data_IF_917839389152
#
_entry.id   IF_917839389152
#
_cell.length_a   1.000
_cell.length_b   1.000
_cell.length_c   1.000
_cell.angle_alpha   90.00
_cell.angle_beta   90.00
_cell.angle_gamma   90.00
#
_symmetry.space_group_name_H-M   'P 1'
#
loop_
_entity.id
_entity.type
_entity.pdbx_description
1 polymer ?
#
# COMPACT_ATOMS: atom_id res chain seq x y z
N UNK A 1 2.95 15.83 1.47
CA UNK A 1 3.24 14.61 1.91
C UNK A 1 2.33 13.54 1.28
N UNK A 2 2.66 12.29 0.88
CA UNK A 2 2.04 11.43 -0.16
C UNK A 2 1.85 10.02 1.10
N UNK A 3 0.24 10.26 0.87
CA UNK A 3 -0.23 8.57 1.40
C UNK A 3 -0.60 7.49 0.73
N UNK A 4 -0.31 6.61 0.95
CA UNK A 4 -1.12 5.42 -0.30
C UNK A 4 -1.25 3.87 0.42
N UNK A 5 -2.08 3.26 0.30
CA UNK A 5 -2.85 2.00 0.12
C UNK A 5 -2.20 1.19 -0.64
N UNK A 6 -1.35 -0.05 -0.33
CA UNK A 6 -0.26 -0.78 -1.15
C UNK A 6 -0.96 -2.37 -1.01
N UNK A 7 -2.00 -2.94 -1.78
CA UNK A 7 -2.47 -3.73 -2.00
C UNK A 7 -1.36 -5.08 -2.56
N UNK A 8 -1.45 -5.83 -1.52
CA UNK A 8 -0.28 -7.28 -2.00
C UNK A 8 -0.47 -8.52 -2.09
N UNK A 9 -0.58 -9.30 -3.35
CA UNK A 9 -0.28 -10.72 -3.76
C UNK A 9 0.73 -10.81 -3.23
N UNK A 10 1.19 -12.01 -2.22
CA UNK A 10 2.05 -12.99 -2.42
C UNK A 10 2.04 -14.10 -2.49
N UNK A 11 3.35 -14.84 -2.49
CA UNK A 11 3.18 -16.30 -2.24
C UNK A 11 3.42 -16.95 -1.56
N UNK A 12 2.24 -18.29 -1.11
CA UNK A 12 2.50 -18.65 0.13
C UNK A 12 3.41 -19.79 0.00
N UNK A 13 4.47 -20.04 1.60
CA UNK A 13 4.25 -19.38 2.99
C UNK A 13 5.29 -17.89 2.99
N UNK A 14 5.67 -17.68 1.96
CA UNK A 14 6.33 -16.46 2.12
C UNK A 14 5.83 -14.86 2.93
N UNK A 15 4.27 -15.14 3.04
CA UNK A 15 4.09 -14.22 3.74
C UNK A 15 4.36 -13.21 5.24
N UNK A 16 4.59 -14.31 5.91
CA UNK A 16 5.07 -13.61 7.11
C UNK A 16 7.32 -12.96 6.91
N UNK A 17 7.93 -13.40 6.27
CA UNK A 17 8.72 -12.95 5.62
C UNK A 17 9.06 -11.73 5.05
N UNK A 18 7.43 -11.30 4.18
CA UNK A 18 7.44 -10.06 3.22
C UNK A 18 6.79 -9.31 4.42
N UNK A 19 5.78 -9.39 5.33
CA UNK A 19 5.70 -8.61 6.14
C UNK A 19 6.89 -8.32 7.14
N UNK A 20 7.93 -8.74 7.89
CA UNK A 20 8.97 -8.73 8.06
C UNK A 20 9.89 -7.36 7.49
N UNK A 21 10.12 -7.36 6.34
CA UNK A 21 10.70 -6.90 5.51
C UNK A 21 10.09 -5.48 5.65
N UNK A 22 8.68 -5.88 4.90
CA UNK A 22 7.73 -4.50 4.74
C UNK A 22 7.58 -3.39 6.37
N UNK A 23 8.06 -4.04 7.45
CA UNK A 23 8.03 -3.67 8.56
C UNK A 23 9.24 -2.67 8.81
N UNK A 24 10.71 -3.04 7.71
CA UNK A 24 11.62 -2.46 8.18
C UNK A 24 11.84 -1.21 7.18
N UNK A 25 10.83 -0.95 6.20
CA UNK A 25 10.72 0.11 5.69
C UNK A 25 10.17 1.31 5.62
N UNK A 26 10.84 2.11 6.58
CA UNK A 26 10.78 3.43 7.44
C UNK A 26 9.47 4.75 6.93
N UNK A 27 9.14 4.10 5.64
CA UNK A 27 7.53 4.97 4.98
C UNK A 27 6.54 4.30 5.18
N UNK A 28 6.93 2.79 6.11
CA UNK A 28 5.62 2.18 5.98
C UNK A 28 4.79 2.13 7.73
N UNK A 29 3.97 2.51 7.50
CA UNK A 29 3.14 2.70 9.12
C UNK A 29 2.64 1.80 9.44
N UNK A 30 1.98 0.85 8.70
CA UNK A 30 0.93 -0.24 9.06
C UNK A 30 1.13 -1.56 8.16
N UNK A 31 0.92 -2.72 8.57
CA UNK A 31 0.76 -3.75 7.97
C UNK A 31 -0.19 -4.88 8.33
N UNK A 32 -1.31 -5.06 7.23
CA UNK A 32 -2.47 -5.77 7.88
C UNK A 32 -2.28 -7.25 7.14
N UNK A 33 -2.39 -8.49 7.34
CA UNK A 33 -3.13 -9.05 6.72
C UNK A 33 -4.73 -9.52 6.31
N UNK A 34 -5.12 -9.83 5.28
CA UNK A 34 -6.59 -10.49 4.58
C UNK A 34 -7.02 -11.00 4.32
N UNK A 35 -8.27 -11.56 4.14
CA UNK A 35 -8.59 -12.27 3.60
C UNK A 35 -9.23 -11.88 2.10
N UNK A 36 -8.72 -12.70 1.28
CA UNK A 36 -10.14 -12.01 -0.21
C UNK A 36 -8.33 -12.10 -1.04
N UNK A 37 -8.70 -11.40 -2.34
CA UNK A 37 -8.09 -11.47 -3.48
C UNK A 37 -6.38 -11.27 -3.15
N UNK A 38 -6.33 -10.07 -2.22
CA UNK A 38 -4.54 -9.52 -1.41
C UNK A 38 -4.78 -10.18 -0.56
N UNK A 39 -3.39 -10.70 -0.25
CA UNK A 39 -2.75 -11.18 1.14
C UNK A 39 -2.48 -10.23 2.59
N UNK A 40 -2.20 -8.98 1.47
CA UNK A 40 -1.49 -8.09 2.90
C UNK A 40 -2.00 -6.45 2.03
N UNK A 41 -2.10 -5.90 3.12
CA UNK A 41 -2.69 -4.74 3.09
C UNK A 41 -1.83 -3.39 3.39
N UNK A 42 -0.86 -2.61 3.68
CA UNK A 42 0.33 -1.85 3.77
C UNK A 42 0.27 -0.33 3.69
N UNK A 43 0.18 0.70 4.53
CA UNK A 43 -0.03 1.91 4.82
C UNK A 43 1.36 2.72 4.39
N UNK A 44 1.27 3.54 3.45
CA UNK A 44 2.79 4.28 3.25
C UNK A 44 2.26 5.43 3.30
N UNK A 45 3.54 6.28 3.99
CA UNK A 45 2.87 7.71 4.34
C UNK A 45 4.56 8.21 4.35
N UNK A 46 4.97 9.22 3.27
CA UNK A 46 6.36 9.72 3.33
C UNK A 46 6.17 11.08 2.43
N UNK A 47 7.17 12.10 2.72
CA UNK A 47 7.79 13.31 2.77
C UNK A 47 7.04 13.91 0.70
N UNK A 48 7.51 12.41 -0.05
CA UNK A 48 8.04 13.15 -1.26
C UNK A 48 7.46 12.24 -2.08
N UNK A 49 7.28 12.57 -3.87
CA UNK A 49 7.07 11.37 -4.33
C UNK A 49 8.31 10.55 -4.82
N UNK A 50 9.87 11.02 -3.96
CA UNK A 50 10.63 10.56 -4.92
C UNK A 50 10.75 9.26 -3.67
N UNK A 51 10.64 9.52 -2.24
CA UNK A 51 10.30 9.00 -1.24
C UNK A 51 9.53 7.70 -1.57
N UNK A 52 8.40 8.16 -1.98
CA UNK A 52 7.01 7.02 -2.38
C UNK A 52 7.60 6.07 -3.44
N UNK A 53 8.11 6.54 -4.66
CA UNK A 53 8.74 5.23 -5.80
C UNK A 53 9.78 4.82 -4.80
N UNK A 54 10.96 5.32 -4.58
CA UNK A 54 12.02 4.35 -3.98
C UNK A 54 11.37 3.35 -3.17
N UNK A 55 10.58 3.91 -2.07
CA UNK A 55 9.52 2.05 -0.49
C UNK A 55 8.76 1.33 -2.47
N UNK A 56 7.96 1.77 -2.96
CA UNK A 56 7.07 1.11 -4.07
C UNK A 56 8.41 0.07 -4.66
N UNK A 57 9.46 0.75 -5.41
CA UNK A 57 10.48 -0.49 -5.66
C UNK A 57 10.81 -0.90 -4.79
N UNK A 58 11.07 -0.74 -3.79
CA UNK A 58 11.51 -1.71 -2.54
C UNK A 58 10.32 -3.07 -2.20
N UNK A 59 9.50 -2.70 -2.00
CA UNK A 59 8.45 -3.46 -2.16
C UNK A 59 7.97 -4.20 -3.04
N UNK A 60 8.12 -3.58 -4.45
CA UNK A 60 8.50 -4.85 -5.59
C UNK A 60 9.57 -5.81 -5.88
N UNK A 61 10.57 -5.42 -5.13
CA UNK A 61 11.93 -6.38 -4.91
C UNK A 61 12.21 -7.36 -3.50
N UNK A 62 10.55 -7.79 -2.96
CA UNK A 62 10.94 -8.39 -1.91
C UNK A 62 10.38 -9.38 -2.64
N UNK A 63 11.15 -10.72 -2.21
CA UNK A 63 11.08 -12.15 -2.29
C UNK A 63 9.88 -12.57 -2.15
N UNK A 64 9.21 -13.15 -3.11
CA UNK A 64 7.72 -13.84 -2.61
C UNK A 64 6.48 -12.70 -2.88
N UNK A 65 6.74 -10.96 -3.28
CA UNK A 65 5.70 -10.39 -3.48
C UNK A 65 5.40 -11.11 -5.23
N UNK A 66 4.36 -11.00 -5.69
CA UNK A 66 3.15 -11.51 -6.78
C UNK A 66 2.88 -10.47 -7.83
N UNK A 67 2.14 -9.07 -6.87
CA UNK A 67 1.86 -8.21 -7.36
C UNK A 67 0.99 -7.26 -6.21
N UNK A 68 1.39 -5.89 -6.83
CA UNK A 68 0.89 -5.26 -5.84
C UNK A 68 -0.27 -3.85 -6.46
N UNK A 69 -0.86 -3.77 -6.01
CA UNK A 69 -2.25 -2.42 -6.35
C UNK A 69 -1.71 -1.24 -5.73
N UNK A 70 -2.04 -0.15 -6.07
CA UNK A 70 -1.55 1.16 -5.04
C UNK A 70 -3.20 2.07 -5.32
N UNK A 71 -3.27 2.43 -4.28
CA UNK A 71 -4.28 3.35 -3.97
C UNK A 71 -3.95 4.79 -3.20
N UNK A 72 -4.05 5.55 -4.06
CA UNK A 72 -3.04 7.07 -3.67
C UNK A 72 -3.88 7.24 -2.64
N UNK A 73 -4.44 8.13 -1.65
CA UNK A 73 -5.08 8.66 -0.63
C UNK A 73 -4.69 10.25 -0.90
N UNK A 74 -5.95 10.63 -1.53
CA UNK A 74 -5.78 12.45 -1.82
C UNK A 74 -5.96 13.16 -0.08
N UNK A 75 -5.59 14.10 -0.05
CA UNK A 75 -5.64 15.14 0.93
C UNK A 75 -8.12 14.75 1.31
N UNK A 76 -8.28 14.95 2.36
CA UNK A 76 -9.33 14.57 3.17
C UNK A 76 -10.58 15.59 2.37
N UNK A 77 -10.10 17.15 2.51
CA UNK A 77 -10.77 17.54 1.78
C UNK A 77 -10.81 17.53 0.17
N UNK A 78 -9.83 17.26 -0.77
CA UNK A 78 -9.51 16.89 -1.88
C UNK A 78 -10.63 15.65 -2.46
N UNK A 79 -10.49 14.37 -1.21
CA UNK A 79 -11.28 13.34 -1.30
C UNK A 79 -12.87 13.43 -1.16
N UNK A 80 -13.36 14.37 -0.01
CA UNK A 80 -14.44 15.08 -0.06
C UNK A 80 -14.91 15.29 -1.72
N UNK A 81 -14.37 16.25 -2.07
CA UNK A 81 -14.80 17.41 -3.48
C UNK A 81 -14.61 16.38 -4.39
N UNK A 82 -13.85 15.24 -4.80
CA UNK A 82 -13.82 15.09 -6.04
C UNK A 82 -15.00 13.62 -5.55
N UNK A 83 -15.41 13.08 -4.11
CA UNK A 83 -16.61 12.04 -4.04
C UNK A 83 -17.55 13.06 -4.24
N UNK A 84 -17.41 13.28 -5.59
CA UNK A 84 -18.87 13.62 -6.23
C UNK A 84 -20.24 12.10 -5.84
N UNK A 85 -21.23 12.48 -4.71
CA UNK A 85 -22.38 11.61 -4.44
C UNK A 85 -22.71 10.89 -6.02
N UNK A 86 -22.00 9.21 -5.88
CA UNK A 86 -22.91 8.99 -7.11
C UNK A 86 -24.13 8.85 -6.26
N UNK A 87 -25.10 9.54 -7.40
CA UNK A 87 -26.55 9.41 -6.66
C UNK A 87 -26.93 7.90 -7.50
N UNK A 88 -27.08 7.26 -6.45
CA UNK A 88 -27.34 5.86 -6.14
C UNK A 88 -28.96 5.97 -6.10
N UNK A 89 -29.44 6.14 -7.63
CA UNK A 89 -31.03 5.92 -7.33
C UNK A 89 -31.19 4.49 -7.10
#
# INVERSE_FOLDING_TARGET
>A
MVSALVLINCHFPFDKQITEKLKRLSAISDVYRTNGVYDLITKIVCSSEKEFKETMTGITRIDGVNSTMTLLIADKRELIAEMKPIALN
#
